data_IF_201881758345
#
_entry.id   IF_201881758345
#
_cell.length_a   1.000
_cell.length_b   1.000
_cell.length_c   1.000
_cell.angle_alpha   90.00
_cell.angle_beta   90.00
_cell.angle_gamma   90.00
#
_symmetry.space_group_name_H-M   'P 1'
#
loop_
_entity.id
_entity.type
_entity.pdbx_description
1 polymer ?
#
# COMPACT_ATOMS: atom_id res chain seq x y z
N UNK A 1 15.89 15.09 -16.23
CA UNK A 1 15.05 14.36 -14.98
C UNK A 1 14.97 12.80 -15.56
N UNK A 2 15.51 12.17 -15.56
CA UNK A 2 15.48 10.57 -15.55
C UNK A 2 14.38 9.82 -14.92
N UNK A 3 13.23 9.34 -15.30
CA UNK A 3 12.78 8.49 -14.62
C UNK A 3 13.28 6.99 -15.21
N UNK A 4 14.06 6.54 -13.95
CA UNK A 4 14.30 5.10 -14.10
C UNK A 4 12.95 4.33 -14.37
N UNK A 5 12.51 4.28 -15.35
CA UNK A 5 11.27 3.08 -16.07
C UNK A 5 11.81 1.98 -15.14
N UNK A 6 11.31 0.96 -14.06
CA UNK A 6 11.85 -0.07 -13.45
C UNK A 6 11.00 -1.17 -14.49
N UNK A 7 11.47 -1.32 -15.74
CA UNK A 7 11.10 -2.77 -16.64
C UNK A 7 10.64 -3.77 -15.90
N UNK A 8 11.15 -4.43 -14.95
CA UNK A 8 10.95 -5.49 -13.86
C UNK A 8 10.09 -5.69 -13.19
N UNK A 9 9.13 -4.39 -12.81
CA UNK A 9 7.71 -4.49 -12.21
C UNK A 9 6.67 -4.84 -13.23
N UNK A 10 7.15 -4.82 -14.49
CA UNK A 10 5.68 -5.20 -15.80
C UNK A 10 5.80 -6.48 -16.04
N UNK A 11 6.60 -7.62 -15.72
CA UNK A 11 7.01 -8.88 -16.46
C UNK A 11 6.17 -9.71 -15.76
N UNK A 12 5.54 -9.69 -14.54
CA UNK A 12 4.73 -11.36 -14.20
C UNK A 12 3.92 -10.49 -12.62
N UNK A 13 2.97 -10.13 -12.40
CA UNK A 13 1.88 -9.51 -11.41
C UNK A 13 1.31 -11.24 -10.47
N UNK A 14 1.63 -11.97 -11.04
CA UNK A 14 1.44 -12.92 -9.88
C UNK A 14 2.87 -12.83 -9.19
N UNK A 15 3.55 -13.67 -9.75
CA UNK A 15 5.03 -13.47 -9.33
C UNK A 15 5.36 -12.22 -8.59
N UNK A 16 4.99 -11.15 -8.50
CA UNK A 16 4.99 -10.17 -8.02
C UNK A 16 4.46 -10.15 -6.86
N UNK A 17 3.02 -10.27 -6.88
CA UNK A 17 2.19 -10.71 -5.21
C UNK A 17 2.74 -11.99 -4.55
N UNK A 18 3.21 -13.07 -5.36
CA UNK A 18 3.99 -13.84 -4.47
C UNK A 18 5.34 -13.51 -3.58
N UNK A 19 6.29 -12.55 -4.62
CA UNK A 19 7.27 -11.87 -3.80
C UNK A 19 6.83 -10.93 -2.54
N UNK A 20 6.19 -10.30 -2.93
CA UNK A 20 5.64 -9.52 -2.18
C UNK A 20 4.48 -9.97 -0.58
N UNK A 21 4.28 -10.37 -0.46
CA UNK A 21 4.12 -11.47 0.21
C UNK A 21 4.72 -12.15 1.32
N UNK A 22 6.03 -12.73 0.79
CA UNK A 22 7.55 -13.17 1.29
C UNK A 22 7.77 -12.15 1.99
N UNK A 23 7.82 -11.08 1.09
CA UNK A 23 8.92 -10.16 1.75
C UNK A 23 8.08 -9.79 3.42
N UNK A 24 6.76 -9.29 2.96
CA UNK A 24 5.78 -8.44 3.65
C UNK A 24 5.54 -9.51 5.14
N UNK A 25 5.71 -10.93 5.29
CA UNK A 25 5.39 -12.02 6.02
C UNK A 25 6.68 -12.14 6.99
N UNK A 26 7.65 -11.84 6.29
CA UNK A 26 9.29 -12.18 6.80
C UNK A 26 9.41 -11.07 7.36
N UNK A 27 9.05 -9.83 6.76
CA UNK A 27 9.28 -8.19 8.21
C UNK A 27 8.42 -8.36 9.18
N UNK A 28 7.00 -8.84 8.91
CA UNK A 28 6.17 -8.91 10.15
C UNK A 28 6.68 -9.64 11.13
N UNK A 29 7.46 -11.08 11.28
CA UNK A 29 8.30 -12.06 11.60
C UNK A 29 9.08 -11.02 12.33
N UNK A 30 9.69 -10.28 11.94
CA UNK A 30 10.62 -9.07 12.34
C UNK A 30 10.59 -8.15 13.52
N UNK A 31 8.92 -8.05 13.53
CA UNK A 31 8.26 -6.78 14.15
C UNK A 31 8.05 -5.87 13.53
N UNK A 32 7.85 -6.08 11.85
CA UNK A 32 6.98 -4.83 11.38
C UNK A 32 5.69 -4.65 11.86
N UNK A 33 4.74 -3.38 12.11
CA UNK A 33 3.55 -3.05 12.77
C UNK A 33 2.51 -2.54 11.39
N UNK A 34 3.02 -2.29 10.47
CA UNK A 34 2.17 -2.10 9.92
C UNK A 34 2.49 -2.08 8.10
N UNK A 35 1.09 -2.10 7.44
CA UNK A 35 1.38 -1.84 5.84
C UNK A 35 0.44 -1.12 4.85
N UNK A 36 0.95 0.08 4.21
CA UNK A 36 -0.18 0.56 3.35
C UNK A 36 -0.77 -0.11 2.56
N UNK A 37 -2.32 0.25 2.78
CA UNK A 37 -3.20 -0.89 1.67
C UNK A 37 -3.76 0.41 0.91
N UNK A 38 -4.49 1.49 1.33
CA UNK A 38 -4.69 2.23 0.91
C UNK A 38 -3.73 2.98 0.07
N UNK A 39 -3.62 3.75 -1.47
CA UNK A 39 -2.70 4.27 -1.88
C UNK A 39 -3.44 4.42 -3.24
N UNK A 40 -3.13 6.13 -3.46
CA UNK A 40 -4.40 7.01 -4.85
C UNK A 40 -4.31 5.99 -6.10
N UNK A 41 -3.04 5.79 -6.33
CA UNK A 41 -2.91 4.60 -7.76
C UNK A 41 -3.43 3.48 -7.75
N UNK A 42 -3.86 2.69 -6.84
CA UNK A 42 -4.38 1.23 -6.32
C UNK A 42 -5.77 1.20 -6.82
N UNK A 43 -5.76 0.34 -7.87
CA UNK A 43 -7.17 -0.28 -8.01
C UNK A 43 -8.07 -1.01 -6.88
N UNK A 44 -9.26 -1.34 -6.88
CA UNK A 44 -9.97 -1.89 -6.04
C UNK A 44 -9.04 -3.69 -5.54
N UNK A 45 -8.49 -4.37 -7.10
CA UNK A 45 -7.97 -6.34 -6.80
C UNK A 45 -6.82 -5.71 -5.90
N UNK A 46 -5.87 -4.75 -5.99
CA UNK A 46 -4.60 -4.55 -5.68
C UNK A 46 -4.47 -3.96 -4.05
N UNK A 47 -5.99 -3.44 -3.50
CA UNK A 47 -6.55 -2.45 -2.16
C UNK A 47 -6.35 -4.15 -0.98
N UNK A 48 -7.44 -4.99 -2.22
CA UNK A 48 -8.32 -6.34 -1.28
C UNK A 48 -7.34 -6.67 -1.04
N UNK A 49 -6.01 -6.69 -1.72
CA UNK A 49 -5.08 -8.37 -1.92
C UNK A 49 -4.05 -7.77 -0.53
N UNK A 50 -3.74 -6.72 -0.23
CA UNK A 50 -2.68 -5.81 0.68
C UNK A 50 -3.75 -6.00 1.83
N UNK A 51 -5.34 -5.98 1.91
CA UNK A 51 -5.60 -5.78 3.28
C UNK A 51 -5.67 -7.17 3.60
N UNK A 52 -6.22 -8.12 2.88
CA UNK A 52 -5.52 -9.83 3.23
C UNK A 52 -4.82 -9.88 3.63
N UNK A 53 -3.74 -9.23 3.10
CA UNK A 53 -2.11 -9.86 3.89
C UNK A 53 -1.79 -9.09 4.82
N UNK A 54 -2.75 -8.04 5.21
CA UNK A 54 -2.01 -7.11 6.22
C UNK A 54 -3.08 -7.92 7.11
N UNK A 55 -4.64 -8.31 7.23
CA UNK A 55 -5.21 -9.45 7.91
C UNK A 55 -4.26 -10.60 8.34
N UNK A 56 -3.55 -10.81 7.37
CA UNK A 56 -3.01 -12.65 7.66
C UNK A 56 -1.45 -12.49 8.63
N UNK A 57 -1.71 -11.15 8.84
CA UNK A 57 0.14 -10.93 8.71
C UNK A 57 -0.32 -10.37 10.56
N UNK A 58 -1.50 -9.91 10.49
CA UNK A 58 -1.75 -8.82 11.73
C UNK A 58 -1.15 -7.64 11.86
N UNK A 59 -1.11 -7.01 10.59
CA UNK A 59 -0.90 -5.58 10.64
C UNK A 59 -1.59 -4.32 10.79
N UNK A 60 -1.23 -3.76 11.11
CA UNK A 60 -2.27 -2.30 10.77
C UNK A 60 -2.10 -1.66 9.68
N UNK A 61 -3.25 -1.38 9.20
CA UNK A 61 -3.59 -0.94 7.63
C UNK A 61 -3.18 0.52 7.88
N UNK A 62 -2.40 0.77 7.24
CA UNK A 62 -2.63 2.53 7.10
C UNK A 62 -2.78 3.06 5.58
N UNK A 63 -2.94 4.42 5.21
CA UNK A 63 -3.07 5.40 3.91
C UNK A 63 -2.24 6.29 4.61
N UNK A 64 -1.72 6.80 2.63
CA UNK A 64 -0.74 7.57 1.98
C UNK A 64 -1.14 8.20 0.96
N UNK A 65 -1.08 9.58 0.63
CA UNK A 65 -1.42 9.85 -0.87
C UNK A 65 0.22 10.32 -1.30
N UNK A 66 1.48 10.72 -0.89
CA UNK A 66 2.65 10.83 -1.37
C UNK A 66 2.39 12.31 -2.43
N UNK A 67 1.95 12.72 -1.73
CA UNK A 67 1.80 14.21 -2.07
C UNK A 67 2.92 14.95 -1.66
N UNK A 68 3.94 15.53 -2.93
CA UNK A 68 4.91 15.95 -2.83
C UNK A 68 4.36 17.51 -3.08
N UNK A 69 3.17 18.12 -3.81
CA UNK A 69 3.46 19.09 -3.65
C UNK A 69 3.08 19.60 -5.60
N UNK A 70 3.20 21.24 -5.54
CA UNK A 70 3.04 21.55 -6.75
C UNK A 70 4.31 22.05 -7.62
N UNK A 71 4.14 20.96 -8.92
CA UNK A 71 5.36 20.86 -9.13
C UNK A 71 5.98 19.31 -9.21
N UNK A 72 5.71 18.69 -8.58
CA UNK A 72 5.48 17.04 -8.84
C UNK A 72 5.43 16.79 -9.90
N UNK A 73 6.28 15.41 -10.65
CA UNK A 73 5.91 14.96 -12.06
C UNK A 73 4.68 14.12 -12.18
N UNK A 74 4.21 13.80 -11.03
CA UNK A 74 2.66 13.17 -10.70
C UNK A 74 2.02 13.81 -9.86
N UNK A 75 1.24 14.30 -9.68
CA UNK A 75 0.65 15.18 -8.27
C UNK A 75 -0.74 13.94 -7.57
N UNK A 76 -0.19 13.17 -6.71
CA UNK A 76 -1.48 12.52 -6.33
C UNK A 76 -1.47 13.67 -5.08
N UNK A 77 -3.04 14.13 -5.18
CA UNK A 77 -3.48 15.18 -4.01
C UNK A 77 -3.64 14.09 -2.73
N UNK A 78 -3.54 15.15 -1.49
CA UNK A 78 -4.25 14.36 -0.22
C UNK A 78 -5.56 14.07 -0.74
N UNK A 79 -6.32 13.44 -0.55
CA UNK A 79 -7.61 12.82 -0.48
C UNK A 79 -7.84 12.05 -2.01
N UNK A 80 -7.37 12.14 -2.77
CA UNK A 80 -7.62 11.19 -4.09
C UNK A 80 -7.32 9.90 -4.51
N UNK A 81 -8.09 9.18 -3.62
CA UNK A 81 -8.35 7.47 -3.72
C UNK A 81 -9.01 7.12 -4.56
N UNK A 82 -8.63 6.22 -5.80
CA UNK A 82 -9.57 5.35 -6.64
C UNK A 82 -10.58 4.29 -5.44
N UNK A 83 -10.10 4.04 -4.59
CA UNK A 83 -11.23 2.78 -3.57
C UNK A 83 -11.64 3.94 -2.19
N UNK A 84 -12.62 3.28 -2.19
CA UNK A 84 -13.47 3.63 -0.97
C UNK A 84 -12.79 3.06 0.49
N UNK A 85 -12.50 4.09 0.93
CA UNK A 85 -11.54 3.53 2.71
C UNK A 85 -12.87 3.47 3.43
N UNK A 86 -12.02 2.33 3.93
CA UNK A 86 -13.08 1.31 5.46
C UNK A 86 -11.95 2.30 6.56
N UNK A 87 -12.64 3.49 7.29
CA UNK A 87 -12.35 3.59 8.02
C UNK A 87 -12.21 3.30 9.42
N UNK A 88 -12.77 2.22 9.91
CA UNK A 88 -12.80 1.28 10.83
C UNK A 88 -10.91 0.26 10.51
N UNK A 89 -10.48 0.30 9.64
CA UNK A 89 -9.37 -0.22 9.64
C UNK A 89 -8.09 0.95 9.83
N UNK A 90 -8.43 1.88 10.07
CA UNK A 90 -7.23 2.80 10.01
C UNK A 90 -7.76 3.22 11.54
N UNK A 91 -8.38 2.46 12.24
CA UNK A 91 -8.33 3.13 14.11
C UNK A 91 -7.52 2.28 14.55
N UNK A 92 -6.04 2.32 14.77
CA UNK A 92 -5.13 1.82 15.58
C UNK A 92 -5.23 1.56 17.00
N UNK A 93 -6.11 2.88 17.46
CA UNK A 93 -5.93 3.09 18.67
C UNK A 93 -7.35 2.88 19.04
N UNK A 94 -8.05 2.13 19.86
CA UNK A 94 -9.22 2.15 20.57
C UNK A 94 -9.51 3.00 21.74
N UNK A 95 -10.42 4.07 21.18
CA UNK A 95 -10.29 5.08 22.60
C UNK A 95 -9.44 5.91 23.66
N UNK A 96 -9.37 7.06 23.59
CA UNK A 96 -8.47 7.33 24.68
C UNK A 96 -9.90 8.23 25.44
#
# INVERSE_FOLDING_TARGET
PFQLEYPSLGQNQEGLRERLSYVVRSLAALGLDGLECYYPTHDQDETEFLLALADECGLLVSIGSDDHGPGARTVKRMHSFQVEVDVNRLRWIDEL
#
